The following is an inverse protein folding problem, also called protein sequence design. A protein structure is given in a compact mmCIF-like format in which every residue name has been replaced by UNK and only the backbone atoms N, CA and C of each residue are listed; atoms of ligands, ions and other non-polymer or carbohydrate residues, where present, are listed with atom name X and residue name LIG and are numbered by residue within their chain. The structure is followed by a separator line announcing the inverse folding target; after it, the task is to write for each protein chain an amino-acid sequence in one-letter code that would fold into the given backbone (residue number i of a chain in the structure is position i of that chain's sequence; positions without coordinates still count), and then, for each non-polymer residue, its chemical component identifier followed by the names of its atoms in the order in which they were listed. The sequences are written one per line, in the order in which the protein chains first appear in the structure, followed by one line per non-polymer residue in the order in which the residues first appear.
data_IF_842813390451
#
_entry.id   IF_842813390451
#
_cell.length_a   1.000
_cell.length_b   1.000
_cell.length_c   1.000
_cell.angle_alpha   90.00
_cell.angle_beta   90.00
_cell.angle_gamma   90.00
#
_symmetry.space_group_name_H-M   'P 1'
#
loop_
_entity.id
_entity.type
_entity.pdbx_description
1 polymer ?
#
# COMPACT_ATOMS: atom_id res chain seq x y z
N UNK A 1 -21.71 -14.24 38.31
CA UNK A 1 -21.66 -13.15 38.96
C UNK A 1 -20.45 -11.58 38.46
N UNK A 2 -19.80 -11.96 37.34
CA UNK A 2 -18.95 -11.22 36.52
C UNK A 2 -19.34 -10.57 36.17
N UNK A 3 -20.14 -9.87 35.56
CA UNK A 3 -21.17 -8.67 34.71
C UNK A 3 -21.27 -7.25 35.06
N UNK A 4 -21.25 -7.20 36.15
CA UNK A 4 -21.62 -5.91 37.16
C UNK A 4 -20.70 -4.86 38.53
N UNK A 5 -19.05 -5.33 37.90
CA UNK A 5 -18.03 -4.64 38.15
C UNK A 5 -17.80 -3.33 37.17
N UNK A 6 -18.21 -4.07 35.91
CA UNK A 6 -17.34 -3.32 34.82
C UNK A 6 -18.53 -1.60 34.38
N UNK A 7 -19.28 -1.68 34.82
CA UNK A 7 -20.56 -0.43 34.62
C UNK A 7 -20.06 0.37 35.76
N UNK A 8 -19.21 0.48 36.88
CA UNK A 8 -19.17 1.30 37.87
C UNK A 8 -18.37 2.14 37.71
N UNK A 9 -16.92 1.84 37.11
CA UNK A 9 -15.97 2.84 36.76
C UNK A 9 -16.09 3.46 35.40
N UNK A 10 -17.01 3.29 34.86
CA UNK A 10 -17.16 4.44 33.24
C UNK A 10 -18.12 4.96 33.74
N UNK A 11 -19.37 5.16 34.56
CA UNK A 11 -19.70 6.46 35.30
C UNK A 11 -18.99 7.36 36.59
N UNK A 12 -18.27 6.80 37.18
CA UNK A 12 -17.10 7.33 38.19
C UNK A 12 -16.54 8.10 37.21
N UNK A 13 -16.03 8.22 36.40
CA UNK A 13 -15.42 9.09 35.11
C UNK A 13 -16.16 10.21 35.04
N UNK A 14 -17.36 10.23 34.83
CA UNK A 14 -18.60 11.50 34.43
C UNK A 14 -18.60 11.54 35.67
N UNK A 15 -18.63 10.99 36.78
CA UNK A 15 -18.85 12.75 38.32
C UNK A 15 -17.89 13.14 38.55
N UNK A 16 -16.38 13.03 38.51
CA UNK A 16 -15.12 13.68 38.91
C UNK A 16 -14.85 14.43 37.37
N UNK A 17 -15.49 15.59 37.56
CA UNK A 17 -14.76 16.84 36.25
C UNK A 17 -13.20 16.92 35.94
N UNK A 18 -12.54 15.98 36.05
CA UNK A 18 -11.03 15.93 35.41
C UNK A 18 -11.21 16.53 33.44
N UNK A 19 -11.31 17.52 33.61
CA UNK A 19 -10.99 18.09 32.56
C UNK A 19 -9.85 17.90 31.69
N UNK A 20 -9.52 16.16 30.86
CA UNK A 20 -8.59 15.80 30.15
C UNK A 20 -9.00 16.10 28.76
N UNK A 21 -9.63 17.33 28.54
CA UNK A 21 -9.50 17.54 27.01
C UNK A 21 -8.51 18.48 26.21
N UNK A 22 -7.57 18.66 26.21
CA UNK A 22 -6.39 19.35 25.85
C UNK A 22 -4.98 18.05 25.68
N UNK A 23 -5.06 16.84 26.01
CA UNK A 23 -3.74 16.49 25.64
C UNK A 23 -3.82 15.13 24.78
N UNK A 24 -4.94 14.75 24.34
CA UNK A 24 -5.49 14.24 23.26
C UNK A 24 -5.74 14.93 22.00
N UNK A 25 -5.08 13.95 20.98
CA UNK A 25 -5.77 15.18 19.83
C UNK A 25 -6.71 14.22 18.95
N UNK A 26 -7.86 14.69 18.37
CA UNK A 26 -9.18 14.52 18.23
C UNK A 26 -8.96 13.09 17.78
N UNK A 27 -10.03 12.40 17.42
CA UNK A 27 -9.89 10.99 16.38
C UNK A 27 -9.89 11.39 14.69
N UNK A 28 -9.21 10.76 13.59
CA UNK A 28 -8.84 11.16 12.80
C UNK A 28 -10.55 11.13 12.37
N UNK A 29 -11.15 12.47 11.27
CA UNK A 29 -12.20 12.26 10.84
C UNK A 29 -12.26 11.16 9.63
N UNK A 30 -13.20 10.12 9.69
CA UNK A 30 -13.44 9.18 9.02
C UNK A 30 -14.34 10.08 7.19
N UNK A 31 -14.12 9.90 6.45
CA UNK A 31 -14.76 10.64 5.20
C UNK A 31 -14.63 9.48 3.97
N UNK A 32 -15.67 9.21 3.47
CA UNK A 32 -16.16 7.85 2.21
C UNK A 32 -16.28 9.18 1.44
N UNK A 33 -15.45 8.64 0.04
CA UNK A 33 -15.81 9.11 -1.58
C UNK A 33 -16.34 7.90 -2.29
N UNK A 34 -17.29 8.39 -2.57
CA UNK A 34 -17.42 7.49 -3.56
C UNK A 34 -17.49 7.89 -4.97
N UNK A 35 -16.66 7.36 -6.17
CA UNK A 35 -16.09 7.43 -7.18
C UNK A 35 -17.74 7.09 -8.47
N UNK A 36 -18.15 7.82 -8.93
CA UNK A 36 -19.53 7.31 -10.24
C UNK A 36 -19.25 6.43 -11.06
N UNK A 37 -19.72 5.02 -10.93
CA UNK A 37 -19.75 4.16 -12.10
C UNK A 37 -19.97 3.13 -11.61
N UNK A 38 -21.49 2.80 -11.34
CA UNK A 38 -21.65 1.49 -11.77
C UNK A 38 -22.44 1.17 -12.64
N UNK A 39 -21.18 0.46 -13.24
CA UNK A 39 -21.65 -0.57 -13.83
C UNK A 39 -20.94 -1.93 -13.62
N UNK A 40 -21.12 -3.25 -13.78
CA UNK A 40 -21.64 -4.36 -13.14
C UNK A 40 -19.95 -4.85 -13.27
N UNK A 41 -19.14 -4.72 -11.94
CA UNK A 41 -17.70 -4.79 -11.97
C UNK A 41 -16.89 -5.86 -11.75
N UNK A 42 -16.28 -6.49 -12.62
CA UNK A 42 -15.51 -7.15 -12.68
C UNK A 42 -14.58 -7.06 -11.56
N UNK A 43 -14.10 -8.10 -10.85
CA UNK A 43 -13.16 -7.80 -9.38
C UNK A 43 -12.10 -7.38 -9.45
N UNK A 44 -12.07 -5.73 -9.37
CA UNK A 44 -10.62 -5.62 -9.62
C UNK A 44 -9.82 -6.01 -8.35
N UNK A 45 -8.18 -5.36 -8.31
CA UNK A 45 -7.51 -5.17 -7.20
C UNK A 45 -7.16 -4.04 -7.56
N UNK A 46 -6.71 -3.39 -5.92
CA UNK A 46 -6.52 -2.05 -5.36
C UNK A 46 -4.46 -2.62 -5.15
N UNK A 47 -4.02 -1.83 -6.19
CA UNK A 47 -2.43 -2.26 -6.22
C UNK A 47 -1.91 -0.53 -5.40
N UNK A 48 -1.09 -1.08 -4.78
CA UNK A 48 -0.66 0.66 -4.10
C UNK A 48 1.14 0.96 -5.01
N UNK A 49 0.93 1.95 -5.42
CA UNK A 49 2.30 2.38 -5.70
C UNK A 49 3.37 2.46 -4.42
N UNK A 50 4.66 1.95 -5.27
CA UNK A 50 5.30 1.58 -4.21
C UNK A 50 5.10 3.70 -3.41
N UNK A 51 4.88 3.64 -2.47
CA UNK A 51 5.01 4.77 -1.60
C UNK A 51 6.34 3.91 -0.67
N UNK A 52 7.13 4.36 0.34
CA UNK A 52 8.00 4.28 1.00
C UNK A 52 6.54 3.51 2.10
N UNK A 53 6.52 2.73 2.80
CA UNK A 53 5.87 2.09 4.16
C UNK A 53 4.43 1.40 4.56
N UNK A 54 4.61 0.73 5.22
CA UNK A 54 3.71 -0.43 5.74
C UNK A 54 2.56 -0.95 5.71
N UNK A 55 1.91 -1.55 5.50
CA UNK A 55 0.58 -2.10 6.29
C UNK A 55 0.05 -3.79 6.70
N UNK A 56 0.46 -3.47 7.57
CA UNK A 56 -0.34 -4.93 8.64
C UNK A 56 -1.98 -4.70 8.70
N UNK A 57 -2.80 -5.46 7.68
CA UNK A 57 -4.01 -5.16 7.72
C UNK A 57 -4.98 -5.76 9.26
N UNK A 58 -4.22 -6.60 9.92
CA UNK A 58 -4.69 -6.95 11.33
C UNK A 58 -4.57 -5.85 12.44
N UNK A 59 -3.47 -5.57 12.48
CA UNK A 59 -3.03 -4.87 13.58
C UNK A 59 -2.95 -3.25 12.89
N UNK A 60 -3.59 -2.71 12.24
CA UNK A 60 -4.03 -1.47 11.85
C UNK A 60 -5.52 -1.40 12.19
N UNK A 61 -6.39 -2.80 12.06
CA UNK A 61 -7.51 -2.68 12.60
C UNK A 61 -7.93 -2.28 13.85
N UNK A 62 -6.87 -3.03 14.48
CA UNK A 62 -6.57 -2.88 16.14
C UNK A 62 -6.52 -1.21 16.58
N UNK A 63 -5.02 -0.83 15.74
CA UNK A 63 -4.65 0.58 15.75
C UNK A 63 -5.38 1.42 15.32
N UNK A 64 -6.66 1.51 14.64
CA UNK A 64 -7.50 2.33 14.43
C UNK A 64 -8.53 2.90 15.36
N UNK A 65 -8.69 1.24 16.57
CA UNK A 65 -9.69 1.49 17.71
C UNK A 65 -8.32 1.77 18.64
N UNK A 66 -7.08 1.62 18.49
CA UNK A 66 -5.93 2.18 19.88
C UNK A 66 -5.19 2.71 19.11
N UNK A 67 -5.14 4.52 19.08
CA UNK A 67 -4.08 5.60 18.75
C UNK A 67 -3.15 5.08 18.44
N UNK A 68 -2.38 5.98 17.66
CA UNK A 68 -0.77 6.59 17.18
C UNK A 68 -0.54 5.50 15.81
N UNK A 69 -1.15 5.85 14.82
CA UNK A 69 0.10 5.74 13.42
C UNK A 69 0.81 6.53 13.32
N UNK A 70 2.31 6.18 13.32
CA UNK A 70 3.28 6.69 12.95
C UNK A 70 2.92 7.53 11.71
N UNK A 71 3.64 8.80 11.32
CA UNK A 71 3.75 10.13 10.62
C UNK A 71 3.51 9.74 8.99
N UNK A 72 2.96 8.16 8.24
CA UNK A 72 3.01 8.05 7.22
C UNK A 72 2.06 7.83 6.55
N UNK A 73 1.90 8.24 5.41
CA UNK A 73 0.39 8.14 4.61
C UNK A 73 0.61 6.18 4.24
N UNK A 74 -0.91 5.42 5.00
CA UNK A 74 -0.95 4.34 5.42
C UNK A 74 -2.33 3.74 4.00
N UNK A 75 -2.21 3.04 3.46
CA UNK A 75 -3.01 2.39 1.94
C UNK A 75 -3.47 0.83 2.28
N UNK A 76 -4.59 0.68 2.59
CA UNK A 76 -5.20 -0.13 2.37
C UNK A 76 -6.23 -0.65 1.37
N UNK A 77 -6.07 -1.82 0.34
CA UNK A 77 -6.61 -2.06 -1.17
C UNK A 77 -7.57 -3.30 -0.55
N UNK A 78 -8.63 -3.06 -0.98
CA UNK A 78 -9.84 -4.28 -0.90
C UNK A 78 -10.50 -4.79 -2.60
N UNK A 79 -11.12 -5.33 -2.74
CA UNK A 79 -11.28 -5.82 -4.35
C UNK A 79 -12.21 -4.63 -5.12
N UNK A 80 -12.90 -3.75 -4.52
CA UNK A 80 -13.23 -2.71 -5.10
C UNK A 80 -13.09 -1.00 -4.10
N UNK A 81 -11.69 -1.16 -3.15
CA UNK A 81 -12.21 0.03 -2.17
C UNK A 81 -10.29 0.17 -1.40
N UNK A 82 -10.34 1.44 -1.90
CA UNK A 82 -8.64 1.83 -0.79
C UNK A 82 -9.29 2.73 0.10
N UNK A 83 -8.56 2.34 1.20
CA UNK A 83 -8.92 2.72 2.64
C UNK A 83 -7.27 3.75 3.05
N UNK A 84 -7.07 4.69 2.44
CA UNK A 84 -6.27 5.68 2.60
C UNK A 84 -6.13 6.72 3.90
N UNK A 85 -4.98 6.62 5.02
CA UNK A 85 -4.61 7.06 5.89
C UNK A 85 -3.58 8.33 5.71
N UNK A 86 -4.25 9.44 5.73
CA UNK A 86 -2.94 10.36 5.25
C UNK A 86 -2.93 11.13 6.61
N UNK A 87 -1.90 11.07 7.68
CA UNK A 87 -1.74 11.65 8.67
C UNK A 87 -0.75 12.88 8.21
N UNK A 88 -1.36 14.05 9.55
CA UNK A 88 -0.67 15.78 9.43
C UNK A 88 -1.36 16.05 7.78
N UNK A 89 -2.92 15.49 7.20
CA UNK A 89 -2.64 15.48 5.61
C UNK A 89 -4.51 15.80 5.61
N UNK A 90 -4.85 16.63 5.26
CA UNK A 90 -6.57 17.01 5.55
C UNK A 90 -7.16 16.79 4.23
N UNK A 91 -8.06 16.28 3.57
CA UNK A 91 -8.65 16.12 1.93
C UNK A 91 -9.09 17.43 2.64
N UNK A 92 -8.92 18.40 1.29
CA UNK A 92 -9.49 19.33 1.30
C UNK A 92 -10.87 19.72 -0.52
N UNK A 93 -10.75 18.92 -1.39
CA UNK A 93 -10.88 18.55 -2.76
C UNK A 93 -10.61 17.12 -3.15
N UNK A 94 -11.82 16.61 -4.41
CA UNK A 94 -11.77 15.64 -5.35
C UNK A 94 -11.76 15.80 -6.32
N UNK A 95 -11.28 15.32 -7.29
CA UNK A 95 -11.87 15.81 -8.44
C UNK A 95 -11.60 14.33 -9.52
N UNK A 96 -12.07 14.41 -10.35
CA UNK A 96 -11.33 12.77 -11.67
C UNK A 96 -11.79 13.55 -12.54
N UNK A 97 -10.34 13.15 -13.36
CA UNK A 97 -9.93 13.02 -14.92
C UNK A 97 -10.20 12.13 -15.54
N UNK A 98 -10.33 12.18 -17.06
CA UNK A 98 -10.25 10.80 -18.30
C UNK A 98 -9.02 11.25 -18.57
N UNK A 99 -7.82 10.60 -18.30
CA UNK A 99 -6.63 10.61 -19.27
C UNK A 99 -6.27 9.46 -20.24
N UNK A 100 -7.04 9.95 -21.75
CA UNK A 100 -7.00 8.98 -22.72
C UNK A 100 -7.63 7.32 -21.99
N UNK A 101 -6.81 6.49 -21.91
CA UNK A 101 -7.90 5.00 -21.59
C UNK A 101 -7.66 4.86 -19.62
N UNK A 102 -6.74 6.19 -19.37
CA UNK A 102 -6.79 6.15 -17.43
C UNK A 102 -7.86 6.91 -17.02
N UNK A 103 -8.18 6.49 -16.12
CA UNK A 103 -9.06 7.54 -14.85
C UNK A 103 -8.19 8.13 -13.73
N UNK A 104 -7.93 9.11 -13.65
CA UNK A 104 -7.12 9.38 -12.56
C UNK A 104 -8.50 10.42 -11.62
N UNK A 105 -8.24 9.79 -10.40
CA UNK A 105 -8.80 10.53 -9.33
C UNK A 105 -7.93 10.97 -8.36
N UNK A 106 -8.19 12.67 -7.76
CA UNK A 106 -6.80 13.39 -7.48
C UNK A 106 -7.90 13.78 -6.09
N UNK A 107 -6.95 13.36 -5.28
CA UNK A 107 -6.81 14.12 -3.55
C UNK A 107 -6.17 15.41 -3.41
N UNK A 108 -6.77 16.65 -3.29
CA UNK A 108 -6.45 17.24 -2.99
C UNK A 108 -6.40 17.70 -1.77
N UNK A 109 -5.04 18.03 -0.91
CA UNK A 109 -4.90 17.71 0.14
C UNK A 109 -4.08 18.55 0.99
N UNK A 110 -3.88 19.09 2.34
CA UNK A 110 -3.74 20.49 2.75
C UNK A 110 -2.87 19.69 4.09
N UNK A 111 -1.89 20.53 4.76
CA UNK A 111 -1.28 20.38 5.59
C UNK A 111 -1.60 20.73 7.37
N UNK A 112 -2.08 20.00 8.00
CA UNK A 112 -3.18 19.79 9.45
C UNK A 112 -2.40 19.21 10.49
N UNK A 113 -2.77 19.40 11.32
CA UNK A 113 -2.27 18.75 12.70
C UNK A 113 -3.20 17.44 12.86
N UNK A 114 -4.25 17.56 12.44
CA UNK A 114 -5.50 15.88 12.31
C UNK A 114 -5.31 15.77 10.90
N UNK A 115 -4.85 13.95 10.87
CA UNK A 115 -4.84 12.83 10.21
C UNK A 115 -6.41 13.28 9.34
N UNK A 116 -6.26 12.26 8.23
CA UNK A 116 -7.45 12.33 7.14
C UNK A 116 -7.46 10.18 7.15
N UNK A 117 -8.96 9.79 7.54
CA UNK A 117 -8.79 8.13 6.52
C UNK A 117 -9.99 8.77 5.74
N UNK A 118 -9.52 8.31 4.61
CA UNK A 118 -10.26 8.28 3.10
C UNK A 118 -10.67 6.79 2.66
N UNK A 119 -11.96 6.78 2.44
CA UNK A 119 -12.25 5.44 2.14
C UNK A 119 -12.75 6.01 0.41
N UNK A 120 -11.75 5.10 -0.57
CA UNK A 120 -12.58 5.50 -2.20
C UNK A 120 -13.38 4.31 -2.16
N UNK A 121 -14.49 4.30 -2.71
CA UNK A 121 -15.48 2.89 -3.16
C UNK A 121 -15.80 3.48 -4.72
N UNK A 122 -15.81 2.26 -5.35
CA UNK A 122 -15.94 2.28 -6.91
C UNK A 122 -15.61 2.51 -7.94
N UNK A 123 -14.12 2.19 -7.47
CA UNK A 123 -13.13 2.23 -8.00
C UNK A 123 -13.33 1.47 -9.77
N UNK A 124 -12.72 2.53 -10.96
CA UNK A 124 -13.04 1.49 -12.22
C UNK A 124 -11.58 0.69 -12.28
N UNK A 125 -11.89 0.02 -13.43
CA UNK A 125 -10.52 -0.99 -13.98
C UNK A 125 -9.71 0.30 -14.43
N UNK A 126 -8.23 -0.10 -14.39
CA UNK A 126 -7.65 1.37 -14.47
C UNK A 126 -7.33 2.55 -13.72
N UNK A 127 -8.22 2.67 -12.84
CA UNK A 127 -8.31 3.61 -12.13
C UNK A 127 -7.23 3.96 -11.42
N UNK A 128 -6.34 5.66 -11.33
CA UNK A 128 -5.28 5.65 -10.17
C UNK A 128 -5.49 7.10 -9.76
N UNK A 129 -5.09 7.03 -8.47
CA UNK A 129 -5.58 7.61 -7.40
C UNK A 129 -4.00 8.23 -7.14
N UNK A 130 -4.15 9.89 -6.84
CA UNK A 130 -3.01 10.06 -6.55
C UNK A 130 -3.45 11.59 -5.55
N UNK A 131 -2.40 11.62 -4.91
CA UNK A 131 -2.01 12.44 -3.76
C UNK A 131 -2.06 13.85 -4.38
N UNK A 132 -2.53 15.27 -4.43
CA UNK A 132 -2.28 16.16 -5.02
C UNK A 132 -1.87 17.22 -3.65
N UNK A 133 -0.82 17.93 -3.21
CA UNK A 133 -0.17 18.64 -2.60
C UNK A 133 0.10 20.19 -2.98
N UNK A 134 0.00 21.14 -2.82
CA UNK A 134 0.24 22.25 -2.78
C UNK A 134 1.66 22.35 -2.14
N UNK A 135 2.71 23.00 -3.24
CA UNK A 135 3.84 22.99 -2.89
C UNK A 135 4.23 24.62 -3.55
N UNK A 136 4.12 26.00 -3.04
CA UNK A 136 4.19 27.37 -3.04
C UNK A 136 3.17 27.12 -3.80
N UNK A 137 3.77 27.68 -5.29
CA UNK A 137 2.72 28.13 -6.46
C UNK A 137 2.55 26.90 -7.27
N UNK A 138 2.99 25.98 -7.12
CA UNK A 138 2.52 24.69 -7.89
C UNK A 138 2.31 24.06 -7.17
N UNK A 139 1.85 22.14 -7.40
CA UNK A 139 1.51 21.24 -7.14
C UNK A 139 2.68 19.56 -6.89
N UNK A 140 2.72 18.83 -6.47
CA UNK A 140 3.38 18.04 -6.26
C UNK A 140 2.17 16.93 -6.30
N UNK A 141 2.41 16.51 -7.35
CA UNK A 141 1.06 14.79 -7.97
C UNK A 141 1.74 13.81 -7.30
N UNK A 142 1.68 13.01 -6.75
CA UNK A 142 1.96 11.85 -6.22
C UNK A 142 1.26 10.80 -6.13
N UNK A 143 1.51 9.49 -7.51
CA UNK A 143 0.47 7.99 -7.24
C UNK A 143 0.84 7.72 -6.08
N UNK A 144 -0.42 7.31 -5.40
CA UNK A 144 -0.68 6.57 -4.41
C UNK A 144 -1.33 4.60 -4.50
N UNK A 145 -1.95 5.17 -5.19
CA UNK A 145 -2.71 3.46 -5.99
C UNK A 145 -3.03 3.75 -7.00
N UNK A 146 -3.81 2.32 -7.41
CA UNK A 146 -3.94 1.66 -9.19
C UNK A 146 -4.79 0.38 -9.03
N UNK A 147 -6.47 1.08 -9.36
CA UNK A 147 -6.94 -0.15 -9.50
C UNK A 147 -6.69 -1.42 -10.81
N UNK A 148 -6.56 -2.33 -10.94
CA UNK A 148 -6.12 -3.18 -11.66
C UNK A 148 -6.78 -4.44 -11.77
N UNK A 149 -7.34 -5.15 -13.03
CA UNK A 149 -7.85 -6.21 -12.52
C UNK A 149 -7.36 -8.06 -12.19
N UNK A 150 -8.41 -8.13 -11.55
CA UNK A 150 -7.75 -10.04 -11.18
C UNK A 150 -7.12 -10.79 -11.36
N UNK A 151 -7.16 -10.32 -12.99
CA UNK A 151 -6.12 -11.46 -13.94
C UNK A 151 -4.76 -11.01 -14.44
N UNK A 152 -4.81 -9.47 -14.21
CA UNK A 152 -3.60 -8.85 -14.26
C UNK A 152 -2.80 -8.47 -12.50
N UNK A 153 -2.96 -9.15 -11.58
CA UNK A 153 -2.58 -9.05 -10.23
C UNK A 153 -2.28 -10.58 -10.00
N UNK A 154 -1.06 -10.50 -9.54
CA UNK A 154 -0.26 -11.41 -9.15
C UNK A 154 0.31 -11.48 -7.44
N UNK A 155 -0.11 -12.03 -6.87
CA UNK A 155 -0.13 -11.85 -5.22
C UNK A 155 0.72 -13.35 -4.82
N UNK A 156 1.66 -12.63 -4.64
CA UNK A 156 2.94 -13.49 -3.91
C UNK A 156 3.35 -13.60 -1.83
N UNK A 157 3.44 -14.55 -2.04
CA UNK A 157 3.57 -14.65 -0.08
C UNK A 157 4.71 -15.50 0.02
N UNK A 158 5.24 -15.34 1.01
CA UNK A 158 6.29 -16.36 1.58
C UNK A 158 7.06 -15.87 3.10
N UNK A 159 7.74 -16.21 3.54
CA UNK A 159 8.62 -15.85 4.34
C UNK A 159 10.32 -14.94 4.07
N UNK A 160 10.43 -14.24 5.28
CA UNK A 160 11.36 -12.90 4.90
C UNK A 160 12.04 -13.08 6.72
N UNK A 161 13.08 -13.72 7.01
CA UNK A 161 13.62 -13.73 7.83
C UNK A 161 14.65 -12.23 7.67
N UNK A 162 14.99 -11.78 9.02
CA UNK A 162 16.06 -10.64 9.20
C UNK A 162 15.47 -9.42 7.94
N UNK A 163 14.60 -9.67 7.25
CA UNK A 163 14.34 -8.68 6.24
C UNK A 163 13.52 -7.56 6.53
N UNK A 164 13.94 -6.37 5.87
CA UNK A 164 13.54 -5.40 6.89
C UNK A 164 12.24 -5.16 5.34
N UNK A 165 12.22 -5.15 4.02
CA UNK A 165 11.61 -5.35 2.69
C UNK A 165 11.82 -6.57 2.04
N UNK A 166 10.59 -6.77 1.68
CA UNK A 166 11.14 -7.67 0.10
C UNK A 166 10.21 -6.63 -1.30
N UNK A 167 11.59 -6.78 -1.98
CA UNK A 167 11.38 -5.92 -3.10
C UNK A 167 11.16 -6.87 -4.17
N UNK A 168 10.46 -6.17 -5.68
CA UNK A 168 10.27 -7.45 -6.81
C UNK A 168 11.14 -5.95 -7.50
N UNK A 169 11.43 -7.22 -8.58
CA UNK A 169 12.08 -6.32 -9.81
C UNK A 169 11.68 -7.54 -11.00
N UNK A 170 11.15 -6.13 -12.29
CA UNK A 170 10.76 -6.94 -13.65
C UNK A 170 12.17 -7.19 -14.29
N UNK A 171 12.52 -8.22 -14.77
CA UNK A 171 13.45 -8.68 -16.15
C UNK A 171 12.80 -8.85 -17.20
N UNK A 172 13.93 -9.09 -18.01
CA UNK A 172 13.43 -9.64 -19.38
C UNK A 172 13.73 -10.74 -19.50
N UNK A 173 14.58 -11.32 -19.11
CA UNK A 173 15.35 -13.02 -18.78
C UNK A 173 15.41 -13.37 -17.38
N UNK A 174 15.51 -15.00 -17.45
CA UNK A 174 15.84 -14.86 -15.73
C UNK A 174 17.78 -15.04 -15.91
N UNK A 175 18.33 -15.14 -16.93
CA UNK A 175 19.56 -14.99 -17.10
C UNK A 175 20.17 -13.57 -16.68
N UNK A 176 19.25 -12.88 -17.25
CA UNK A 176 19.92 -10.85 -16.85
C UNK A 176 19.89 -10.73 -15.45
N UNK A 177 19.74 -11.59 -14.58
CA UNK A 177 20.10 -11.28 -13.27
C UNK A 177 20.97 -11.53 -12.45
N UNK A 178 21.82 -11.31 -11.66
CA UNK A 178 23.07 -11.84 -11.15
C UNK A 178 23.11 -11.46 -9.88
N UNK A 179 23.33 -12.60 -9.19
CA UNK A 179 22.58 -13.22 -7.38
C UNK A 179 23.80 -12.56 -6.94
N UNK A 180 24.85 -12.40 -7.52
CA UNK A 180 26.00 -11.62 -6.12
C UNK A 180 26.54 -10.10 -6.49
N UNK A 181 25.14 -9.67 -7.27
CA UNK A 181 25.05 -8.17 -6.55
C UNK A 181 23.84 -7.22 -6.70
N UNK A 182 23.72 -6.07 -5.89
CA UNK A 182 22.30 -6.12 -5.78
C UNK A 182 21.28 -6.06 -7.37
N UNK A 183 19.96 -5.84 -7.51
CA UNK A 183 18.94 -5.63 -8.60
C UNK A 183 19.63 -4.24 -8.92
N UNK A 184 18.64 -4.17 -9.94
CA UNK A 184 18.93 -2.66 -10.93
C UNK A 184 17.93 -2.31 -10.37
N UNK A 185 17.90 -0.98 -9.68
CA UNK A 185 16.90 -0.28 -8.97
C UNK A 185 16.19 0.75 -9.91
N UNK A 186 16.44 0.31 -11.66
CA UNK A 186 15.54 0.99 -12.78
C UNK A 186 14.66 -0.08 -13.55
N UNK A 187 14.71 -1.29 -12.77
CA UNK A 187 13.74 -2.59 -13.47
C UNK A 187 12.83 -2.83 -11.71
N UNK A 188 12.79 -2.04 -10.83
CA UNK A 188 12.31 -2.12 -9.64
C UNK A 188 10.70 -1.78 -9.95
N UNK A 189 9.46 -2.90 -9.50
CA UNK A 189 8.73 -2.51 -9.10
C UNK A 189 7.58 -2.31 -8.49
N UNK A 190 7.84 -2.51 -7.10
CA UNK A 190 7.33 -2.69 -5.59
C UNK A 190 8.16 -3.54 -4.70
N UNK A 191 7.83 -2.93 -3.52
CA UNK A 191 8.06 -3.54 -2.40
C UNK A 191 7.07 -3.98 -1.57
N UNK A 192 6.85 -4.81 -0.37
CA UNK A 192 6.68 -5.01 0.68
C UNK A 192 7.14 -5.22 2.05
N UNK A 193 6.33 -4.43 3.03
CA UNK A 193 6.77 -4.41 4.59
C UNK A 193 7.49 -6.34 4.85
N UNK A 194 8.02 -6.80 5.41
CA UNK A 194 8.14 -8.10 6.20
C UNK A 194 7.58 -8.20 7.95
N UNK A 195 6.36 -8.45 7.74
CA UNK A 195 5.57 -8.56 9.48
C UNK A 195 5.42 -10.02 9.70
N UNK A 196 6.10 -9.85 11.08
CA UNK A 196 6.29 -11.29 11.87
C UNK A 196 7.17 -12.22 10.78
N UNK A 197 8.40 -11.90 10.07
CA UNK A 197 8.91 -12.48 9.32
C UNK A 197 8.22 -13.34 7.99
N UNK A 198 6.82 -12.48 7.53
CA UNK A 198 5.93 -13.19 6.47
C UNK A 198 5.87 -11.75 5.76
N UNK A 199 5.67 -12.09 3.95
CA UNK A 199 5.65 -10.70 3.03
C UNK A 199 4.08 -11.29 2.26
N UNK A 200 3.36 -10.43 2.31
CA UNK A 200 2.34 -10.47 1.05
C UNK A 200 2.80 -9.32 0.27
N UNK A 201 3.07 -9.81 -1.43
CA UNK A 201 3.17 -8.84 -2.34
C UNK A 201 2.25 -8.79 -3.51
N UNK A 202 2.03 -7.70 -3.92
CA UNK A 202 0.34 -7.96 -5.22
C UNK A 202 1.23 -7.23 -6.47
N UNK A 203 1.66 -7.70 -7.68
CA UNK A 203 2.64 -7.02 -8.96
C UNK A 203 1.32 -6.75 -9.82
N UNK A 204 1.44 -5.64 -10.57
CA UNK A 204 0.70 -5.67 -11.25
C UNK A 204 1.42 -6.01 -12.60
N UNK A 205 1.05 -7.29 -12.96
CA UNK A 205 1.68 -7.81 -14.41
C UNK A 205 1.58 -6.65 -15.94
N UNK A 206 0.21 -5.32 -15.58
CA UNK A 206 0.18 -4.84 -16.76
C UNK A 206 1.38 -3.54 -16.81
N UNK A 207 2.00 -3.57 -15.74
CA UNK A 207 2.53 -2.14 -15.21
C UNK A 207 4.30 -2.84 -15.11
N UNK A 208 4.91 -1.48 -14.84
CA UNK A 208 6.43 -1.51 -14.34
C UNK A 208 7.41 -0.86 -15.00
N UNK A 209 9.07 -0.77 -15.57
CA UNK A 209 9.56 -0.47 -16.11
C UNK A 209 9.04 -0.51 -17.88
N UNK A 210 9.80 0.00 -18.51
CA UNK A 210 9.44 -0.10 -20.12
C UNK A 210 10.38 -1.20 -20.86
N UNK A 211 9.97 -1.85 -21.64
CA UNK A 211 11.20 -2.74 -22.33
C UNK A 211 11.50 -1.42 -23.75
N UNK A 212 12.70 -1.99 -24.21
CA UNK A 212 13.10 -1.28 -25.63
C UNK A 212 11.79 -0.67 -26.43
N UNK A 213 11.11 -1.66 -26.17
CA UNK A 213 9.57 -1.37 -27.75
C UNK A 213 8.71 0.02 -26.82
N UNK A 214 9.20 0.42 -25.42
CA UNK A 214 7.64 1.41 -24.81
C UNK A 214 6.91 0.62 -24.13
N UNK A 215 6.53 -0.72 -24.28
CA UNK A 215 5.98 -1.40 -23.66
C UNK A 215 6.12 -2.31 -21.95
N UNK A 216 5.44 -2.24 -20.75
CA UNK A 216 5.96 -3.02 -19.92
C UNK A 216 6.51 -3.84 -19.93
N UNK A 217 7.59 -4.34 -19.64
CA UNK A 217 8.71 -5.69 -19.41
C UNK A 217 7.72 -7.12 -18.70
N UNK A 218 6.82 -7.10 -17.95
CA UNK A 218 5.62 -8.08 -17.56
C UNK A 218 5.24 -8.57 -18.47
N UNK A 219 4.81 -7.72 -19.17
CA UNK A 219 3.49 -7.87 -19.85
C UNK A 219 4.02 -8.46 -21.39
N UNK A 220 5.50 -8.67 -21.70
CA UNK A 220 6.27 -9.28 -22.21
C UNK A 220 7.14 -10.63 -21.95
N UNK A 221 7.82 -10.67 -20.76
CA UNK A 221 8.70 -11.61 -20.47
C UNK A 221 8.13 -12.12 -19.39
N UNK A 222 7.52 -11.47 -18.56
CA UNK A 222 6.82 -12.25 -16.95
C UNK A 222 8.06 -13.18 -16.07
N UNK A 223 8.69 -12.11 -15.86
CA UNK A 223 10.28 -12.71 -15.08
C UNK A 223 10.58 -11.65 -13.81
N UNK A 224 10.11 -12.40 -12.59
CA UNK A 224 10.52 -11.47 -11.57
C UNK A 224 11.46 -12.03 -10.87
N UNK A 225 12.02 -11.10 -10.41
CA UNK A 225 13.02 -11.38 -8.67
C UNK A 225 12.36 -10.45 -7.43
N UNK A 226 12.63 -11.45 -6.90
CA UNK A 226 11.91 -11.20 -5.39
C UNK A 226 13.51 -11.00 -4.86
N UNK A 227 13.69 -10.18 -3.95
CA UNK A 227 14.96 -9.74 -3.62
C UNK A 227 14.31 -9.25 -1.49
N UNK A 228 14.93 -9.84 -0.66
CA UNK A 228 14.73 -9.69 0.89
C UNK A 228 15.99 -8.48 0.95
N UNK A 229 15.45 -7.40 1.40
CA UNK A 229 16.25 -6.72 2.07
C UNK A 229 16.87 -6.61 3.55
N UNK A 230 17.90 -6.44 3.89
CA UNK A 230 18.33 -6.60 5.38
C UNK A 230 17.73 -5.36 6.02
N UNK A 231 17.43 -5.96 7.28
CA UNK A 231 16.68 -5.01 8.70
C UNK A 231 17.56 -4.00 8.57
N UNK A 232 19.00 -4.15 8.83
CA UNK A 232 20.30 -3.51 9.44
C UNK A 232 21.11 -3.80 8.43
N UNK A 233 21.93 -2.47 7.97
CA UNK A 233 23.49 -2.24 7.05
C UNK A 233 24.03 -3.40 7.36
N UNK A 234 24.59 -3.96 8.99
CA UNK A 234 25.14 -5.09 8.87
C UNK A 234 24.63 -6.11 9.53
N UNK A 235 23.65 -6.79 8.73
CA UNK A 235 22.74 -7.75 9.01
C UNK A 235 24.14 -9.58 8.94
N UNK A 236 24.07 -9.99 9.92
CA UNK A 236 24.90 -11.27 8.84
C UNK A 236 24.43 -12.01 8.58
N UNK A 237 23.21 -12.14 8.67
CA UNK A 237 22.32 -13.20 7.05
C UNK A 237 20.63 -12.56 7.62
N UNK A 238 20.36 -13.06 6.59
CA UNK A 238 19.03 -12.43 6.05
C UNK A 238 18.19 -13.84 5.24
N UNK A 239 16.94 -14.42 5.41
CA UNK A 239 16.39 -15.63 4.39
C UNK A 239 15.45 -14.81 4.13
N UNK A 240 14.93 -15.30 2.60
CA UNK A 240 13.86 -15.30 2.14
C UNK A 240 13.36 -16.68 0.99
N UNK A 241 11.79 -16.77 1.44
CA UNK A 241 11.37 -18.11 0.33
C UNK A 241 10.13 -17.48 0.01
N UNK A 242 10.00 -18.58 -0.97
CA UNK A 242 8.17 -18.22 -1.12
C UNK A 242 7.44 -19.60 -1.53
N UNK A 243 5.92 -19.15 -0.53
CA UNK A 243 5.30 -20.01 -0.04
C UNK A 243 4.02 -20.21 -0.84
N UNK A 244 3.90 -18.91 -1.66
CA UNK A 244 2.36 -18.88 -2.40
C UNK A 244 2.50 -18.18 -3.58
N UNK A 245 2.29 -18.73 -4.63
CA UNK A 245 2.35 -18.42 -6.08
C UNK A 245 0.78 -17.78 -6.31
N UNK A 246 0.28 -16.90 -6.83
CA UNK A 246 -1.03 -16.91 -7.22
C UNK A 246 -1.03 -17.24 -8.69
N UNK A 247 -2.65 -17.74 -8.64
CA UNK A 247 -3.15 -19.02 -10.04
C UNK A 247 -2.23 -18.63 -11.39
N UNK A 248 -1.79 -19.81 -11.64
CA UNK A 248 -1.19 -19.87 -12.90
C UNK A 248 -1.05 -18.73 -14.33
N UNK A 249 -0.16 -18.04 -13.55
CA UNK A 249 -0.07 -16.83 -14.60
C UNK A 249 1.39 -16.85 -15.44
N UNK A 250 2.11 -17.87 -15.40
CA UNK A 250 3.19 -18.32 -16.56
C UNK A 250 4.04 -17.49 -15.89
N UNK A 251 4.90 -17.08 -14.65
CA UNK A 251 5.57 -16.37 -14.11
C UNK A 251 6.71 -16.71 -13.81
N UNK A 252 7.99 -16.41 -13.95
CA UNK A 252 8.83 -17.24 -14.02
C UNK A 252 9.80 -16.30 -12.11
N UNK A 253 9.79 -17.04 -11.36
CA UNK A 253 9.84 -15.83 -10.12
C UNK A 253 11.64 -16.38 -9.68
N UNK A 254 12.93 -15.75 -9.92
CA UNK A 254 14.05 -15.90 -9.10
C UNK A 254 13.89 -15.12 -7.42
N UNK A 255 14.42 -15.88 -6.51
CA UNK A 255 14.50 -15.47 -5.15
C UNK A 255 16.04 -15.15 -5.01
N UNK A 256 16.23 -14.17 -4.25
CA UNK A 256 17.48 -13.47 -3.69
C UNK A 256 17.31 -13.01 -2.61
N UNK A 257 18.36 -13.10 -1.68
CA UNK A 257 18.43 -11.57 -0.36
C UNK A 257 19.79 -11.04 -0.65
N UNK A 258 20.08 -10.15 0.29
CA UNK A 258 21.43 -9.73 0.54
C UNK A 258 22.34 -10.65 1.51
N UNK A 259 23.46 -10.59 0.74
CA UNK A 259 24.32 -11.81 1.55
C UNK A 259 24.54 -11.46 3.25
#
# INVERSE_FOLDING_TARGET
MLLAVVIIFAVSLLLTGLDVSSRYPSPPKIKEISVSGLEKLDKIHVILYPQNKEANLEKILEQIYSHTIPDENLIIAGEEKAIIFLPGLKLKNTFSYTLGRTIATMLEVEKTQEGSIIIVSGLRPYEEIYLLQKDGASYIMTPIARAVSRDQVLTIRGRADNCKFVEVYAYRAAEDFNASLPPDPYLWLNNATVIGNQYELRVDLSSGPASRTGRPLLSENRVLLIYGVPLLTNQSWTFISLEELGEEKNVTVNITCAP
#
